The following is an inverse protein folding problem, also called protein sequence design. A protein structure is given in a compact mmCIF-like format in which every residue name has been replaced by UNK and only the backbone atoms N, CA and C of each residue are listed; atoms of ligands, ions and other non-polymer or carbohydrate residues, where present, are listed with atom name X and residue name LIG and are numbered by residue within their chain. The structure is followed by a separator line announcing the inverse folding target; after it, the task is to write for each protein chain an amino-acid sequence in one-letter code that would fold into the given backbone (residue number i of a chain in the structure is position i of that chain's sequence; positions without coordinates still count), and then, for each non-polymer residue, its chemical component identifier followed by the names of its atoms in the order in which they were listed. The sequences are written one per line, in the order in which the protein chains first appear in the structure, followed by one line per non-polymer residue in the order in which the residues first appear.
data_IF_633002118321
#
_entry.id   IF_633002118321
#
_cell.length_a   1.000
_cell.length_b   1.000
_cell.length_c   1.000
_cell.angle_alpha   90.00
_cell.angle_beta   90.00
_cell.angle_gamma   90.00
#
_symmetry.space_group_name_H-M   'P 1'
#
loop_
_entity.id
_entity.type
_entity.pdbx_description
1 polymer ?
#
# COMPACT_ATOMS: atom_id res chain seq x y z
N UNK A 1 -28.12 16.30 6.64
CA UNK A 1 -27.27 15.52 5.74
C UNK A 1 -26.59 14.83 6.62
N UNK A 2 -27.40 12.96 6.38
CA UNK A 2 -25.97 12.31 6.73
C UNK A 2 -24.72 12.54 6.72
N UNK A 3 -23.72 12.81 7.44
CA UNK A 3 -22.10 13.13 7.10
C UNK A 3 -21.62 11.74 6.28
N UNK A 4 -21.60 11.85 5.37
CA UNK A 4 -20.70 10.77 4.30
C UNK A 4 -19.29 9.98 5.56
N UNK A 5 -18.97 8.95 5.34
CA UNK A 5 -17.84 8.63 6.36
C UNK A 5 -16.30 8.82 5.26
N UNK A 6 -15.49 8.71 5.97
CA UNK A 6 -14.03 8.74 5.01
C UNK A 6 -13.74 7.47 4.17
N UNK A 7 -13.67 6.96 3.24
CA UNK A 7 -12.72 6.05 2.46
C UNK A 7 -11.30 5.76 2.62
N UNK A 8 -10.88 5.04 3.39
CA UNK A 8 -9.27 4.79 3.54
C UNK A 8 -8.82 3.58 2.97
N UNK A 9 -8.08 3.81 2.26
CA UNK A 9 -6.68 3.11 1.54
C UNK A 9 -5.72 3.00 2.25
N UNK A 10 -5.38 2.08 2.97
CA UNK A 10 -4.32 1.40 3.79
C UNK A 10 -3.11 0.55 3.04
N UNK A 11 -2.08 1.14 2.16
CA UNK A 11 -1.11 0.07 1.34
C UNK A 11 -0.14 -0.46 2.38
N UNK A 12 0.14 -1.06 1.94
CA UNK A 12 1.18 -2.12 2.56
C UNK A 12 1.92 -2.64 1.42
N UNK A 13 3.27 -2.12 0.98
CA UNK A 13 3.90 -2.72 0.08
C UNK A 13 4.54 -4.15 0.39
N UNK A 14 4.28 -5.10 -0.35
CA UNK A 14 4.59 -6.36 0.02
C UNK A 14 3.83 -7.41 0.87
N UNK A 15 3.11 -6.47 1.74
CA UNK A 15 2.13 -7.26 3.03
C UNK A 15 1.89 -8.38 1.95
N UNK A 16 1.99 -10.00 2.58
CA UNK A 16 1.88 -11.43 1.94
C UNK A 16 0.64 -12.36 2.84
N UNK A 17 0.12 -12.97 2.71
CA UNK A 17 -0.65 -13.74 3.00
C UNK A 17 0.10 -15.07 3.36
N UNK A 18 1.47 -14.98 3.01
CA UNK A 18 2.39 -15.81 3.20
C UNK A 18 2.70 -15.78 4.54
N UNK A 19 3.03 -14.87 5.26
CA UNK A 19 3.76 -14.01 6.46
C UNK A 19 2.33 -14.24 7.58
N UNK A 20 1.32 -13.54 7.04
CA UNK A 20 0.32 -12.72 8.05
C UNK A 20 -0.57 -14.28 8.07
N UNK A 21 -0.76 -15.27 7.60
CA UNK A 21 -1.83 -16.23 8.05
C UNK A 21 -0.84 -17.45 9.27
N UNK A 22 0.04 -17.57 8.70
CA UNK A 22 0.67 -18.67 9.82
C UNK A 22 0.91 -17.93 10.72
N UNK A 23 0.88 -16.48 11.19
CA UNK A 23 1.45 -15.52 12.26
C UNK A 23 0.08 -14.99 13.11
N UNK A 24 -1.37 -15.07 12.41
CA UNK A 24 -2.39 -14.54 13.04
C UNK A 24 -2.86 -14.46 14.52
N UNK A 25 -2.19 -15.49 15.06
CA UNK A 25 -2.44 -15.41 16.66
C UNK A 25 -1.54 -14.53 17.38
N UNK A 26 -0.01 -14.18 16.67
CA UNK A 26 0.91 -12.73 17.04
C UNK A 26 0.27 -11.47 16.20
N UNK A 27 -0.05 -11.16 15.23
CA UNK A 27 -0.55 -10.07 14.73
C UNK A 27 -2.29 -10.24 14.58
N UNK A 28 -2.53 -9.19 16.19
CA UNK A 28 -3.82 -9.29 16.80
C UNK A 28 -4.62 -8.46 15.68
N UNK A 29 -4.13 -7.18 15.10
CA UNK A 29 -4.90 -6.52 14.12
C UNK A 29 -5.28 -6.82 13.07
N UNK A 30 -4.23 -7.60 12.22
CA UNK A 30 -4.57 -8.26 11.00
C UNK A 30 -6.39 -9.23 11.25
N UNK A 31 -5.71 -10.01 12.30
CA UNK A 31 -6.76 -10.98 12.60
C UNK A 31 -8.02 -10.74 13.23
N UNK A 32 -8.03 -9.08 14.09
CA UNK A 32 -9.28 -8.53 14.24
C UNK A 32 -9.86 -8.03 12.27
N UNK A 33 -8.98 -7.33 11.41
CA UNK A 33 -9.49 -7.00 10.43
C UNK A 33 -9.52 -8.43 9.26
N UNK A 34 -9.65 -9.24 9.27
CA UNK A 34 -10.17 -10.37 8.82
C UNK A 34 -11.16 -10.85 9.22
N UNK A 35 -11.17 -10.78 10.32
CA UNK A 35 -12.69 -11.27 11.50
C UNK A 35 -13.74 -10.29 10.62
N UNK A 36 -13.88 -8.74 10.78
CA UNK A 36 -14.54 -7.57 10.83
C UNK A 36 -14.47 -7.69 9.30
N UNK A 37 -13.91 -8.26 8.17
CA UNK A 37 -14.02 -7.74 6.15
C UNK A 37 -14.38 -9.03 5.94
N UNK A 38 -14.01 -9.04 4.66
CA UNK A 38 -13.32 -9.28 3.22
C UNK A 38 -12.21 -9.70 3.23
N UNK A 39 -11.74 -10.86 2.98
CA UNK A 39 -10.03 -11.52 3.03
C UNK A 39 -10.44 -11.81 1.87
N UNK A 40 -9.19 -11.51 0.80
CA UNK A 40 -8.97 -12.33 -0.44
C UNK A 40 -7.56 -11.89 -1.09
N UNK A 41 -6.81 -12.89 -1.48
CA UNK A 41 -5.56 -12.95 -2.31
C UNK A 41 -6.38 -12.32 -3.84
N UNK A 42 -5.59 -11.03 -4.16
CA UNK A 42 -5.57 -10.81 -6.09
C UNK A 42 -4.43 -11.37 -6.43
N UNK A 43 -4.62 -12.29 -7.53
CA UNK A 43 -3.69 -12.82 -8.39
C UNK A 43 -3.17 -11.84 -9.59
N UNK A 44 -2.32 -10.79 -9.38
CA UNK A 44 -1.89 -10.13 -11.04
C UNK A 44 -1.76 -11.09 -11.90
N UNK A 45 -1.72 -10.06 -12.81
CA UNK A 45 -1.76 -10.86 -13.90
C UNK A 45 -0.12 -9.96 -15.52
N UNK A 46 -0.20 -8.42 -14.10
CA UNK A 46 1.32 -7.93 -14.71
C UNK A 46 2.06 -8.33 -14.00
N UNK A 47 2.95 -7.93 -14.07
CA UNK A 47 4.57 -8.35 -13.21
C UNK A 47 4.06 -7.68 -12.25
N UNK A 48 5.08 -8.20 -11.03
CA UNK A 48 4.89 -7.42 -10.18
C UNK A 48 5.75 -6.55 -9.63
N UNK A 49 5.61 -5.45 -10.34
CA UNK A 49 6.57 -4.80 -10.30
C UNK A 49 6.16 -3.23 -9.04
N UNK A 50 6.16 -2.91 -8.04
CA UNK A 50 5.23 -1.69 -7.48
C UNK A 50 5.00 -0.20 -8.15
N UNK A 51 5.84 -0.02 -8.70
CA UNK A 51 5.94 1.15 -9.51
C UNK A 51 5.06 1.22 -10.89
N UNK A 52 4.49 0.31 -11.32
CA UNK A 52 3.29 -0.28 -12.17
C UNK A 52 1.94 -0.28 -11.46
N UNK A 53 2.38 -1.70 -10.90
CA UNK A 53 0.94 -2.03 -10.10
C UNK A 53 0.55 -0.69 -9.07
N UNK A 54 1.10 -0.01 -8.30
CA UNK A 54 0.95 1.24 -7.36
C UNK A 54 0.27 2.57 -8.43
N UNK A 55 0.22 2.55 -9.47
CA UNK A 55 -0.07 3.28 -10.29
C UNK A 55 -1.31 2.89 -11.29
N UNK A 56 -1.21 1.67 -11.45
CA UNK A 56 -2.27 0.85 -12.19
C UNK A 56 -3.54 0.93 -10.95
N UNK A 57 -3.12 0.53 -9.78
CA UNK A 57 -4.29 0.88 -8.81
C UNK A 57 -4.88 2.14 -8.71
N UNK A 58 -4.26 3.20 -8.96
CA UNK A 58 -4.81 4.44 -8.40
C UNK A 58 -5.40 5.46 -9.72
N UNK A 59 -5.21 4.94 -11.07
CA UNK A 59 -5.63 5.31 -12.41
C UNK A 59 -6.27 4.33 -13.18
N UNK A 60 -6.47 3.53 -12.26
CA UNK A 60 -7.95 2.06 -13.08
C UNK A 60 -7.15 1.88 -14.52
N UNK A 61 -5.95 1.93 -14.76
CA UNK A 61 -5.35 1.37 -15.81
C UNK A 61 -4.49 0.32 -15.93
N UNK A 62 -4.36 -0.71 -16.69
CA UNK A 62 -3.36 -1.41 -16.58
C UNK A 62 -1.77 -0.63 -17.46
N UNK A 63 -0.99 -1.63 -16.84
CA UNK A 63 0.37 -1.17 -17.52
C UNK A 63 0.93 -0.66 -18.97
N UNK A 64 0.23 -1.67 -19.77
CA UNK A 64 -0.27 -0.85 -21.20
C UNK A 64 -0.63 0.20 -21.48
N UNK A 65 -1.89 0.55 -20.79
CA UNK A 65 -2.27 1.77 -20.79
C UNK A 65 -1.60 3.21 -20.10
N UNK A 66 -1.61 2.81 -19.43
CA UNK A 66 -0.34 4.37 -18.39
C UNK A 66 1.09 3.97 -18.35
N UNK A 67 1.79 3.10 -19.25
CA UNK A 67 2.91 2.83 -19.67
C UNK A 67 3.59 3.11 -18.57
N UNK A 68 3.91 3.57 -17.11
CA UNK A 68 4.73 3.20 -16.01
C UNK A 68 5.67 1.89 -15.71
N UNK A 69 6.57 1.93 -15.68
CA UNK A 69 6.71 0.28 -15.39
C UNK A 69 8.17 0.70 -14.60
N UNK A 70 8.32 1.85 -14.00
CA UNK A 70 10.05 1.96 -13.56
C UNK A 70 9.68 2.96 -12.95
N UNK A 71 10.47 3.15 -11.08
CA UNK A 71 11.23 4.72 -10.98
C UNK A 71 11.75 4.96 -11.59
N UNK A 72 12.79 4.61 -12.82
CA UNK A 72 13.53 4.98 -13.46
C UNK A 72 13.82 4.63 -14.55
N UNK A 73 14.00 5.91 -15.35
CA UNK A 73 13.83 5.20 -17.14
C UNK A 73 15.51 5.77 -17.59
N UNK A 74 16.18 5.28 -18.75
CA UNK A 74 17.50 5.60 -19.12
C UNK A 74 18.18 6.02 -17.73
N UNK A 75 18.42 5.73 -16.75
CA UNK A 75 19.06 6.42 -15.87
C UNK A 75 18.56 7.72 -14.93
N UNK A 76 17.03 8.23 -15.36
CA UNK A 76 16.43 9.18 -14.79
C UNK A 76 15.63 8.68 -14.13
N UNK A 77 14.94 9.56 -12.85
CA UNK A 77 14.06 9.68 -12.25
C UNK A 77 12.69 9.77 -12.92
N UNK A 78 11.99 8.94 -13.18
CA UNK A 78 10.62 9.38 -13.71
C UNK A 78 10.04 10.35 -12.41
N UNK A 79 9.36 11.26 -13.31
CA UNK A 79 8.69 12.39 -12.02
C UNK A 79 7.34 12.30 -12.90
N UNK A 80 6.44 12.95 -11.46
CA UNK A 80 4.97 12.71 -11.60
C UNK A 80 3.98 13.24 -12.92
N UNK A 81 4.94 14.13 -13.41
CA UNK A 81 4.13 14.84 -14.54
C UNK A 81 4.94 14.25 -15.50
N UNK A 82 5.83 13.28 -15.58
CA UNK A 82 5.55 12.24 -16.83
C UNK A 82 4.80 11.13 -16.81
N UNK A 83 3.90 10.87 -16.01
CA UNK A 83 2.95 10.14 -15.89
C UNK A 83 1.87 10.62 -16.46
N UNK A 84 1.44 10.19 -17.68
CA UNK A 84 0.43 11.02 -18.47
C UNK A 84 -1.18 10.44 -18.34
N UNK A 85 -1.56 9.83 -16.93
CA UNK A 85 -2.85 9.34 -16.92
C UNK A 85 -3.32 10.31 -15.50
N UNK A 86 -4.69 10.34 -15.34
CA UNK A 86 -5.15 11.33 -14.00
C UNK A 86 -5.42 10.03 -13.01
N UNK A 87 -4.80 10.04 -12.33
CA UNK A 87 -4.89 9.14 -10.71
C UNK A 87 -6.88 9.95 -9.65
N UNK A 88 -7.07 8.62 -9.09
CA UNK A 88 -8.70 9.01 -8.38
C UNK A 88 -8.52 10.11 -7.76
N UNK A 89 -7.14 10.58 -7.12
CA UNK A 89 -7.18 11.85 -6.27
C UNK A 89 -7.72 13.29 -7.50
N UNK A 90 -7.31 13.36 -8.17
CA UNK A 90 -7.18 14.28 -9.56
C UNK A 90 -8.71 14.16 -10.02
N UNK A 91 -9.39 12.95 -9.71
CA UNK A 91 -10.30 13.03 -10.40
C UNK A 91 -11.73 13.54 -9.24
N UNK A 92 -11.51 13.05 -7.71
CA UNK A 92 -12.23 13.31 -7.01
C UNK A 92 -12.18 14.86 -6.64
N UNK A 93 -10.74 14.98 -6.84
CA UNK A 93 -11.00 16.80 -6.61
C UNK A 93 -11.05 17.95 -7.44
N UNK A 94 -11.18 17.21 -8.27
CA UNK A 94 -11.99 18.41 -9.84
C UNK A 94 -13.46 18.36 -9.51
N UNK A 95 -13.90 16.56 -9.25
CA UNK A 95 -15.65 17.05 -8.27
C UNK A 95 -15.55 17.30 -6.89
N UNK A 96 -14.74 18.43 -6.43
CA UNK A 96 -14.74 18.98 -4.91
C UNK A 96 -14.46 18.47 -4.03
N UNK A 97 -13.98 17.27 -3.75
CA UNK A 97 -13.85 15.92 -2.82
C UNK A 97 -12.65 16.50 -1.85
N UNK A 98 -12.79 16.70 -0.77
CA UNK A 98 -11.50 16.50 -0.42
C UNK A 98 -10.57 15.13 -0.34
N UNK A 99 -9.63 14.85 -0.93
CA UNK A 99 -8.77 14.46 -0.89
C UNK A 99 -7.20 14.15 -0.47
N UNK A 100 -6.51 12.99 0.13
CA UNK A 100 -5.43 13.38 0.77
C UNK A 100 -4.72 12.37 0.39
N UNK A 101 -3.39 11.98 0.06
CA UNK A 101 -2.66 10.49 -0.54
C UNK A 101 -1.07 11.29 -0.05
N UNK A 102 -0.60 9.99 0.82
CA UNK A 102 0.31 10.21 1.87
C UNK A 102 0.93 8.76 0.87
N UNK A 103 2.72 9.16 1.15
CA UNK A 103 3.27 8.45 0.62
C UNK A 103 3.58 7.14 -0.42
N UNK A 104 2.18 7.50 -1.68
CA UNK A 104 2.36 6.62 -2.32
C UNK A 104 3.61 6.81 -3.46
N UNK A 105 3.82 5.41 -4.04
CA UNK A 105 5.24 4.85 -4.64
C UNK A 105 5.29 4.86 -6.16
N UNK A 106 4.64 5.99 -6.38
CA UNK A 106 4.83 5.92 -8.15
C UNK A 106 5.89 6.26 -9.04
N UNK A 107 7.10 6.98 -8.30
CA UNK A 107 8.18 7.30 -8.39
C UNK A 107 9.17 7.61 -7.05
N UNK A 108 10.19 7.81 -7.51
CA UNK A 108 10.90 7.72 -6.79
C UNK A 108 11.82 9.52 -6.28
N UNK A 109 11.73 10.04 -5.23
CA UNK A 109 10.98 9.56 -3.80
C UNK A 109 9.38 9.83 -3.92
N UNK A 110 9.09 8.57 -3.29
CA UNK A 110 7.27 8.36 -3.09
C UNK A 110 6.84 9.81 -3.02
N UNK A 111 5.53 9.89 -3.66
CA UNK A 111 5.01 11.74 -3.58
C UNK A 111 4.64 11.20 -2.35
N UNK A 112 3.57 12.62 -1.94
CA UNK A 112 2.60 13.28 -0.85
C UNK A 112 1.70 14.13 -1.28
N UNK A 113 0.45 13.42 -2.29
CA UNK A 113 0.08 14.52 -2.86
C UNK A 113 -1.17 15.03 -1.86
N UNK A 114 -1.39 16.65 -1.77
CA UNK A 114 -2.44 17.30 -1.26
C UNK A 114 -2.01 17.72 0.48
N UNK A 115 -0.57 17.03 0.69
CA UNK A 115 -0.60 17.05 2.12
C UNK A 115 1.56 17.74 2.20
N UNK A 116 1.80 18.92 3.07
CA UNK A 116 3.04 18.97 3.16
C UNK A 116 4.00 18.00 4.03
N UNK A 117 4.19 16.50 3.17
CA UNK A 117 4.90 15.71 4.03
C UNK A 117 6.57 15.69 3.03
N UNK A 118 7.80 15.24 3.65
CA UNK A 118 8.68 14.47 2.44
C UNK A 118 8.82 13.62 2.96
N UNK A 119 8.98 12.41 2.26
CA UNK A 119 9.08 11.23 1.85
C UNK A 119 10.33 10.89 2.86
N UNK A 120 10.38 9.63 3.41
CA UNK A 120 11.69 8.73 4.26
C UNK A 120 11.79 8.02 3.27
N UNK A 121 13.13 7.79 3.14
CA UNK A 121 14.08 6.84 2.21
C UNK A 121 13.62 7.06 1.08
N UNK A 122 14.45 6.24 0.06
CA UNK A 122 14.76 6.31 -1.35
C UNK A 122 15.82 5.33 -1.96
N UNK A 123 14.71 4.14 -2.75
CA UNK A 123 15.28 3.01 -3.38
C UNK A 123 15.72 1.89 -2.05
N UNK A 124 16.03 1.00 -1.83
CA UNK A 124 16.63 -0.32 -1.09
C UNK A 124 17.14 0.13 0.27
N UNK A 125 17.27 0.78 1.09
CA UNK A 125 17.68 1.25 2.19
C UNK A 125 17.72 -0.18 2.93
N UNK A 126 18.42 -0.38 3.63
CA UNK A 126 19.21 -1.48 4.39
C UNK A 126 18.94 -1.68 6.09
N UNK A 127 18.68 -0.27 6.19
CA UNK A 127 19.60 0.34 7.99
C UNK A 127 17.84 0.17 8.59
N UNK A 128 17.52 -0.15 9.71
CA UNK A 128 16.13 -0.11 10.52
C UNK A 128 15.99 1.08 10.92
N UNK A 129 16.97 1.92 11.07
CA UNK A 129 16.41 3.16 11.43
C UNK A 129 15.57 3.77 10.48
N UNK A 130 15.59 3.81 9.41
CA UNK A 130 15.00 4.55 8.14
C UNK A 130 13.53 3.88 7.85
N UNK A 131 13.93 2.45 8.33
CA UNK A 131 12.30 1.91 8.25
C UNK A 131 11.22 2.11 9.47
N UNK A 132 12.32 1.89 10.60
CA UNK A 132 11.25 2.53 11.96
C UNK A 132 10.48 4.52 11.61
N UNK A 133 11.77 4.92 11.01
CA UNK A 133 11.65 6.69 10.75
C UNK A 133 10.28 6.19 9.78
N UNK A 134 9.92 5.71 8.91
CA UNK A 134 8.91 5.31 7.82
C UNK A 134 8.04 5.35 8.66
N UNK A 135 7.64 4.25 9.34
CA UNK A 135 6.85 3.31 10.20
C UNK A 135 5.94 4.91 11.11
N UNK A 136 6.71 5.32 12.07
CA UNK A 136 6.71 6.13 13.12
C UNK A 136 6.04 7.70 11.95
N UNK A 137 6.25 8.12 11.46
CA UNK A 137 6.44 9.51 10.57
C UNK A 137 5.20 8.78 9.48
N UNK A 138 5.03 8.01 8.99
CA UNK A 138 3.45 7.97 8.41
C UNK A 138 2.53 7.83 9.11
N UNK A 139 3.15 6.62 10.17
CA UNK A 139 1.32 6.56 10.84
C UNK A 139 1.32 7.93 11.77
N UNK A 140 1.98 9.01 12.28
CA UNK A 140 1.65 10.01 12.77
C UNK A 140 0.64 11.22 12.06
N UNK A 141 1.67 11.20 10.34
CA UNK A 141 0.67 11.76 9.43
C UNK A 141 -0.83 11.46 8.98
N UNK A 142 -0.37 10.13 8.70
CA UNK A 142 -1.67 9.36 8.62
C UNK A 142 -2.90 9.60 9.91
N UNK A 143 -2.70 9.69 11.39
CA UNK A 143 -3.70 9.69 11.72
C UNK A 143 -4.00 11.17 12.01
N UNK A 144 -3.23 12.11 11.78
CA UNK A 144 -3.27 13.94 11.83
C UNK A 144 -4.73 13.55 10.62
N UNK A 145 -4.41 13.13 9.27
CA UNK A 145 -5.05 13.34 8.27
C UNK A 145 -6.55 12.51 8.79
N UNK A 146 -6.79 11.54 8.81
CA UNK A 146 -7.84 10.49 9.52
C UNK A 146 -8.90 11.84 10.63
N UNK A 147 -7.93 12.75 11.21
CA UNK A 147 -8.67 13.52 12.26
C UNK A 147 -9.16 14.68 11.22
N UNK A 148 -8.92 15.20 10.13
CA UNK A 148 -9.45 16.05 9.37
C UNK A 148 -10.59 15.51 8.27
N UNK A 149 -11.05 13.96 8.76
CA UNK A 149 -12.28 13.68 7.82
C UNK A 149 -12.38 13.98 6.58
N UNK A 150 -11.25 13.58 5.79
CA UNK A 150 -11.48 13.78 4.35
C UNK A 150 -12.69 12.46 3.69
N UNK A 151 -12.83 13.27 2.58
CA UNK A 151 -13.76 12.38 1.82
C UNK A 151 -12.86 10.80 1.31
N UNK A 152 -12.01 10.58 0.86
CA UNK A 152 -10.80 9.68 0.72
C UNK A 152 -9.75 10.30 1.40
N UNK A 153 -8.89 8.87 1.89
CA UNK A 153 -7.57 8.91 2.06
C UNK A 153 -6.77 7.72 1.77
N UNK A 154 -6.00 7.85 1.26
CA UNK A 154 -4.54 6.84 0.83
C UNK A 154 -3.44 7.03 1.59
N UNK A 155 -2.82 5.99 2.43
CA UNK A 155 -1.34 6.08 2.88
C UNK A 155 -0.60 4.71 2.28
N UNK A 156 0.49 5.15 2.51
CA UNK A 156 1.34 3.77 1.81
C UNK A 156 2.47 3.83 2.95
N UNK A 157 2.78 2.43 3.06
CA UNK A 157 3.63 1.82 3.90
C UNK A 157 4.59 1.15 3.26
N UNK A 158 5.96 1.55 2.87
CA UNK A 158 6.98 0.60 1.84
C UNK A 158 7.98 -0.26 2.88
N UNK A 159 7.89 -0.14 3.62
CA UNK A 159 8.98 -0.84 4.36
C UNK A 159 9.36 -2.15 4.41
N UNK A 160 8.06 -2.95 4.29
CA UNK A 160 7.79 -4.10 4.40
C UNK A 160 8.36 -4.96 3.21
N UNK A 161 8.62 -4.04 2.11
CA UNK A 161 9.30 -4.67 0.83
C UNK A 161 10.39 -4.70 1.03
N UNK A 162 11.26 -3.92 1.67
CA UNK A 162 12.75 -3.64 1.41
C UNK A 162 12.77 -4.29 2.43
N UNK A 163 12.58 -4.94 3.87
CA UNK A 163 13.03 -5.65 4.76
C UNK A 163 12.72 -6.92 4.26
N UNK A 164 11.77 -7.42 3.35
CA UNK A 164 11.45 -8.66 3.08
C UNK A 164 12.58 -9.24 1.64
N UNK A 165 13.27 -8.04 1.15
CA UNK A 165 14.14 -8.38 0.02
C UNK A 165 15.34 -9.08 0.53
N UNK A 166 16.16 -8.85 2.43
CA UNK A 166 16.88 -8.70 2.75
C UNK A 166 17.18 -10.25 3.88
N UNK A 167 15.86 -10.15 4.15
CA UNK A 167 15.55 -11.40 5.83
C UNK A 167 14.35 -12.34 5.13
N UNK A 168 13.94 -12.26 4.18
CA UNK A 168 12.96 -13.46 3.60
C UNK A 168 13.31 -14.58 4.45
N UNK A 169 12.29 -15.46 5.06
CA UNK A 169 12.50 -16.74 5.57
C UNK A 169 13.03 -16.73 7.21
N UNK A 170 13.38 -15.22 7.62
CA UNK A 170 13.94 -15.07 9.03
C UNK A 170 12.81 -14.28 9.90
N UNK A 171 13.36 -14.88 11.30
CA UNK A 171 11.74 -14.19 12.29
C UNK A 171 11.73 -13.26 12.45
N UNK A 172 13.21 -11.95 11.87
CA UNK A 172 12.96 -10.96 11.66
C UNK A 172 12.43 -10.00 10.85
N UNK A 173 11.52 -10.89 10.02
CA UNK A 173 10.29 -10.27 8.79
C UNK A 173 9.12 -10.20 9.91
N UNK A 174 8.88 -11.20 10.48
CA UNK A 174 7.39 -11.30 11.51
C UNK A 174 7.81 -10.15 12.39
N UNK A 175 9.04 -10.29 13.34
CA UNK A 175 9.04 -8.73 14.03
C UNK A 175 8.71 -7.36 13.26
N UNK A 176 8.89 -7.28 11.93
CA UNK A 176 8.62 -5.96 11.46
C UNK A 176 7.15 -6.06 11.02
N UNK A 177 6.86 -7.28 10.90
CA UNK A 177 5.10 -7.73 10.70
C UNK A 177 4.05 -7.35 12.03
N UNK A 178 4.73 -7.74 13.26
CA UNK A 178 4.28 -7.22 14.35
C UNK A 178 4.40 -5.16 14.74
N UNK A 179 5.06 -4.64 14.16
CA UNK A 179 5.32 -3.63 14.60
C UNK A 179 3.86 -2.85 13.29
N UNK A 180 3.99 -3.57 12.18
CA UNK A 180 2.97 -3.19 11.51
C UNK A 180 1.84 -3.36 11.87
N UNK A 181 1.77 -4.25 12.24
CA UNK A 181 0.23 -4.59 13.04
C UNK A 181 -0.26 -3.71 13.81
N UNK A 182 0.88 -3.28 14.85
CA UNK A 182 0.86 -2.24 16.18
C UNK A 182 0.05 -0.80 15.19
N UNK A 183 1.01 -0.58 14.24
CA UNK A 183 0.45 0.73 13.97
C UNK A 183 -1.17 0.45 13.07
N UNK A 184 -1.34 -0.68 12.51
CA UNK A 184 -2.74 -1.10 11.93
C UNK A 184 -3.62 -0.66 13.05
N UNK A 185 -3.39 -1.44 14.48
CA UNK A 185 -3.94 -0.64 15.98
C UNK A 185 -4.39 0.32 15.86
N UNK A 186 -3.30 1.28 16.06
CA UNK A 186 -3.43 2.82 16.53
C UNK A 186 -4.24 3.47 15.29
N UNK A 187 -4.26 2.77 13.93
CA UNK A 187 -5.06 4.14 12.62
C UNK A 187 -6.57 3.33 12.71
N UNK A 188 -6.60 2.25 13.31
CA UNK A 188 -8.00 1.52 12.75
C UNK A 188 -8.61 1.51 14.01
N UNK A 189 -8.38 1.43 14.74
CA UNK A 189 -8.94 0.38 16.36
C UNK A 189 -9.07 1.55 17.64
N UNK A 190 -8.20 2.21 17.42
CA UNK A 190 -7.68 2.93 18.79
C UNK A 190 -8.25 4.97 18.29
N UNK A 191 -7.92 5.03 17.05
CA UNK A 191 -8.94 5.88 16.42
C UNK A 191 -10.52 6.05 16.59
N UNK A 192 -10.79 4.30 16.92
CA UNK A 192 -12.44 4.35 16.32
C UNK A 192 -12.93 4.57 14.93
N UNK A 193 -11.78 4.10 13.98
CA UNK A 193 -12.32 4.52 12.71
C UNK A 193 -13.33 3.21 12.28
N UNK A 194 -13.23 2.58 12.73
CA UNK A 194 -14.51 1.50 12.16
C UNK A 194 -15.84 1.59 12.98
N UNK A 195 -15.79 2.38 13.94
CA UNK A 195 -16.65 1.86 15.28
C UNK A 195 -18.07 1.83 14.90
N UNK A 196 -19.33 1.67 15.68
CA UNK A 196 -20.75 1.61 15.43
C UNK A 196 -21.49 3.34 15.26
N UNK A 197 -21.52 3.09 13.95
CA UNK A 197 -22.26 4.70 13.16
C UNK A 197 -21.67 5.63 12.14
N UNK A 198 -20.26 4.95 12.64
CA UNK A 198 -19.60 6.06 11.29
C UNK A 198 -19.15 5.13 9.73
N UNK A 199 -19.67 5.83 8.80
CA UNK A 199 -19.84 5.40 7.62
C UNK A 199 -18.43 4.91 6.74
N UNK A 200 -17.57 5.18 7.62
CA UNK A 200 -16.29 4.62 6.63
C UNK A 200 -15.72 3.51 6.64
N UNK A 201 -15.08 3.20 5.29
CA UNK A 201 -14.81 2.62 3.97
C UNK A 201 -12.69 1.81 4.58
N UNK A 202 -12.87 0.90 4.80
CA UNK A 202 -11.57 0.48 4.44
C UNK A 202 -11.19 -0.44 3.62
N UNK A 203 -9.92 -0.05 2.82
CA UNK A 203 -9.79 -1.40 1.99
C UNK A 203 -7.62 -1.13 2.36
N UNK A 204 -7.41 -2.43 2.51
CA UNK A 204 -5.54 -2.53 3.39
C UNK A 204 -5.78 -3.91 2.25
N UNK A 205 -4.71 -3.19 1.61
CA UNK A 205 -3.91 -3.69 -0.02
C UNK A 205 -2.29 -3.85 -0.26
N UNK A 206 -1.68 -4.33 -0.26
CA UNK A 206 -0.87 -4.88 -1.42
C UNK A 206 -0.73 -4.71 -2.37
N UNK A 207 0.27 -4.34 -3.34
CA UNK A 207 0.88 -4.11 -4.65
C UNK A 207 1.19 -5.43 -5.04
N UNK A 208 1.75 -6.35 -4.31
CA UNK A 208 2.38 -7.54 -4.51
C UNK A 208 2.58 -8.14 -3.35
N UNK A 209 2.76 -9.73 -3.87
CA UNK A 209 3.25 -10.72 -2.48
C UNK A 209 4.78 -10.72 -2.29
N UNK A 210 5.29 -11.86 -1.53
CA UNK A 210 6.45 -12.22 -1.72
C UNK A 210 6.67 -13.56 -1.58
N UNK A 211 8.06 -13.76 -2.01
CA UNK A 211 8.25 -15.66 -1.80
C UNK A 211 9.65 -15.83 -1.67
N UNK A 212 10.44 -16.61 -1.53
CA UNK A 212 12.08 -16.91 -1.63
C UNK A 212 12.28 -16.41 -2.88
N UNK A 213 13.61 -15.36 -3.10
CA UNK A 213 14.70 -15.73 -4.03
C UNK A 213 14.32 -16.81 -4.70
N UNK A 214 14.41 -16.75 -6.28
CA UNK A 214 14.16 -18.26 -7.40
C UNK A 214 12.83 -18.43 -7.66
N UNK A 215 11.99 -18.23 -6.81
CA UNK A 215 10.61 -19.06 -6.86
C UNK A 215 9.73 -17.91 -7.72
N UNK A 216 10.13 -16.81 -7.80
CA UNK A 216 9.46 -16.55 -8.46
C UNK A 216 8.99 -16.53 -9.65
N UNK A 217 7.60 -16.34 -10.31
CA UNK A 217 7.86 -16.10 -11.69
C UNK A 217 8.07 -15.99 -12.48
N UNK A 218 8.44 -14.18 -12.38
CA UNK A 218 9.15 -13.36 -13.03
C UNK A 218 9.70 -12.77 -12.27
N UNK A 219 11.27 -13.14 -11.88
CA UNK A 219 12.40 -12.28 -11.38
C UNK A 219 12.28 -10.80 -11.78
N UNK A 220 12.16 -10.09 -10.55
CA UNK A 220 12.28 -8.73 -10.51
C UNK A 220 13.38 -7.65 -10.16
N UNK A 221 14.35 -8.32 -9.19
CA UNK A 221 15.59 -7.73 -9.30
C UNK A 221 16.72 -8.63 -9.00
N UNK A 222 17.66 -8.29 -9.61
CA UNK A 222 19.06 -9.07 -9.72
C UNK A 222 19.45 -10.03 -8.16
N UNK A 223 19.83 -11.36 -7.92
CA UNK A 223 20.18 -11.71 -6.73
C UNK A 223 21.29 -10.73 -6.18
N UNK A 224 21.91 -10.24 -6.30
CA UNK A 224 22.63 -9.22 -5.79
C UNK A 224 22.80 -7.94 -6.38
N UNK A 225 22.34 -6.94 -5.18
CA UNK A 225 22.33 -5.47 -5.46
C UNK A 225 23.67 -5.02 -4.81
N UNK A 226 23.73 -3.35 -4.08
CA UNK A 226 25.10 -3.32 -3.75
C UNK A 226 25.06 -3.19 -2.45
N UNK A 227 23.26 -3.31 -1.96
CA UNK A 227 22.97 -3.24 -0.69
C UNK A 227 23.18 -4.40 -0.23
N UNK A 228 23.30 -5.64 -1.02
CA UNK A 228 23.86 -7.33 -0.59
C UNK A 228 23.08 -8.05 -1.49
N UNK A 229 23.09 -9.23 -1.06
CA UNK A 229 22.42 -10.65 -1.75
C UNK A 229 20.94 -10.25 -1.21
N UNK A 230 19.95 -10.82 -2.28
CA UNK A 230 18.41 -10.71 -1.72
C UNK A 230 17.71 -12.13 -1.37
N UNK A 231 17.47 -12.44 -0.76
CA UNK A 231 16.63 -13.47 0.12
C UNK A 231 15.24 -13.63 -0.63
N UNK A 232 14.54 -12.49 -0.92
CA UNK A 232 13.21 -12.75 -1.30
C UNK A 232 13.20 -11.91 -2.51
N UNK A 233 12.05 -12.62 -3.43
CA UNK A 233 11.55 -11.33 -4.40
C UNK A 233 10.11 -11.40 -4.64
N UNK A 234 9.25 -10.38 -5.26
CA UNK A 234 8.00 -10.07 -5.84
C UNK A 234 7.12 -11.49 -6.19
N UNK A 235 6.30 -11.61 -5.43
CA UNK A 235 5.21 -12.75 -6.05
C UNK A 235 4.07 -11.87 -6.27
N UNK A 236 3.05 -12.88 -7.54
CA UNK A 236 1.94 -12.19 -7.77
C UNK A 236 0.77 -12.05 -6.94
N UNK A 237 0.97 -12.86 -5.73
CA UNK A 237 -0.30 -13.22 -5.14
C UNK A 237 -0.52 -11.85 -3.83
N UNK A 238 -0.91 -10.93 -4.25
CA UNK A 238 -1.23 -9.70 -3.43
C UNK A 238 -2.13 -9.85 -2.50
N UNK A 239 -2.18 -9.28 -1.37
CA UNK A 239 -3.09 -9.18 -0.12
C UNK A 239 -3.93 -8.15 -0.25
N UNK A 240 -5.18 -8.51 0.12
CA UNK A 240 -6.63 -7.76 0.25
C UNK A 240 -7.06 -8.09 1.84
N UNK A 241 -7.79 -7.22 2.34
CA UNK A 241 -9.11 -7.06 2.89
C UNK A 241 -9.49 -5.56 3.08
N UNK A 242 -10.98 -6.15 2.95
CA UNK A 242 -11.97 -4.99 2.81
C UNK A 242 -13.08 -4.87 4.07
N UNK A 243 -13.43 -3.65 4.18
CA UNK A 243 -14.46 -3.65 5.46
C UNK A 243 -15.54 -2.52 4.97
N UNK A 244 -16.26 -2.34 4.95
CA UNK A 244 -17.58 -2.20 4.51
C UNK A 244 -17.43 -1.19 2.98
N UNK A 245 -16.68 -2.11 2.27
CA UNK A 245 -16.84 -1.77 0.41
C UNK A 245 -17.17 -3.24 -0.03
N UNK A 246 -18.61 -2.74 -0.73
CA UNK A 246 -19.40 -3.12 -1.34
C UNK A 246 -19.12 -3.66 -2.50
N UNK A 247 -17.84 -3.08 -3.36
CA UNK A 247 -17.89 -3.21 -4.43
C UNK A 247 -16.42 -4.16 -4.62
N UNK A 248 -16.93 -4.96 -5.80
CA UNK A 248 -15.78 -6.35 -5.57
C UNK A 248 -14.34 -6.05 -6.41
N UNK A 249 -13.20 -6.53 -5.51
CA UNK A 249 -11.96 -6.04 -6.27
C UNK A 249 -11.44 -7.29 -7.01
N UNK A 250 -10.77 -7.53 -8.25
CA UNK A 250 -10.55 -8.43 -8.56
C UNK A 250 -9.41 -8.43 -9.30
N UNK A 251 -9.01 -7.14 -9.21
CA UNK A 251 -7.39 -6.70 -9.68
C UNK A 251 -7.08 -5.62 -9.51
N UNK A 252 -5.96 -5.07 -9.01
CA UNK A 252 -5.54 -4.04 -8.39
C UNK A 252 -6.06 -2.59 -9.08
N UNK A 253 -6.52 -2.66 -10.40
CA UNK A 253 -7.14 -1.32 -11.06
C UNK A 253 -8.47 -1.10 -10.46
N UNK A 254 -9.38 -2.30 -9.99
CA UNK A 254 -10.40 -2.29 -9.44
C UNK A 254 -10.80 -1.27 -8.26
N UNK A 255 -9.76 -0.80 -7.43
CA UNK A 255 -9.86 -0.27 -6.12
C UNK A 255 -9.67 1.30 -6.83
N UNK A 256 -9.84 1.63 -8.24
CA UNK A 256 -10.07 3.00 -8.33
C UNK A 256 -11.24 3.03 -8.65
N UNK A 257 -11.95 2.01 -9.51
CA UNK A 257 -13.46 2.02 -9.51
C UNK A 257 -14.44 1.87 -8.27
N UNK A 258 -13.83 1.38 -7.34
CA UNK A 258 -14.00 1.09 -5.78
C UNK A 258 -14.17 2.46 -5.09
N UNK A 259 -13.42 2.75 -4.92
CA UNK A 259 -13.00 4.64 -4.44
C UNK A 259 -14.22 4.97 -5.15
N UNK A 260 -14.57 5.38 -6.37
CA UNK A 260 -15.31 6.11 -7.40
C UNK A 260 -16.69 6.00 -7.18
N UNK A 261 -16.64 4.62 -7.32
CA UNK A 261 -18.09 4.33 -6.70
C UNK A 261 -19.25 4.45 -5.88
N UNK A 262 -18.01 4.68 -4.56
CA UNK A 262 -18.20 4.44 -3.24
C UNK A 262 -18.42 5.88 -2.36
N UNK A 263 -17.14 6.92 -2.91
CA UNK A 263 -17.38 7.95 -2.73
C UNK A 263 -18.59 8.86 -3.34
N UNK A 264 -19.07 8.92 -4.48
CA UNK A 264 -20.66 9.29 -5.44
C UNK A 264 -21.33 9.64 -4.54
#
# INVERSE_FOLDING_TARGET
MQRKGTFFVLGIDAATWTVITPNLSKLRNFKRLTEMGKSKTITLREKPISASVWCGMFCGKTPEEHRHGSYAVNGEIVKREDIKVDFIWDVLAREGKKVKALNVPFVVPPYSFGVNFKPVGFGLPTNEREWQEELERVTEKTKELLMEKPDLLISVYTLLDRIQHFHWGEDYVVEWYKRMDEKIGELIFDTGFLEEGEHNKLIVISDHGFCSFGEAKVQTLPEHTKEGRLKGDHHENAFLVTVNVDYEIERPQDVFFAIKEEIE
#
